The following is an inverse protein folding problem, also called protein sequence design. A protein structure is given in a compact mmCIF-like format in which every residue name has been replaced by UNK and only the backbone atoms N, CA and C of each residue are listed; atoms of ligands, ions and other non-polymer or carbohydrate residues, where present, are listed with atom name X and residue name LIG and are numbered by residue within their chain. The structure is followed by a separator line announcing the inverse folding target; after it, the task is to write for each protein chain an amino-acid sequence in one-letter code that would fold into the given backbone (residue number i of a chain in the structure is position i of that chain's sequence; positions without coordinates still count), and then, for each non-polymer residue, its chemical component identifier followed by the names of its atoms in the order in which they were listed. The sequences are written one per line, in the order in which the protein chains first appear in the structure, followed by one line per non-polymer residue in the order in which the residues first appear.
data_IF_246251787760
#
_entry.id   IF_246251787760
#
_cell.length_a   1.000
_cell.length_b   1.000
_cell.length_c   1.000
_cell.angle_alpha   90.00
_cell.angle_beta   90.00
_cell.angle_gamma   90.00
#
_symmetry.space_group_name_H-M   'P 1'
#
loop_
_entity.id
_entity.type
_entity.pdbx_description
1 polymer ?
#
# COMPACT_ATOMS: atom_id res chain seq x y z
N UNK A 1 11.74 -21.24 8.21
CA UNK A 1 10.90 -20.30 8.54
C UNK A 1 11.23 -19.96 9.99
N UNK A 2 12.25 -18.16 9.89
CA UNK A 2 12.40 -17.90 11.51
C UNK A 2 11.31 -17.48 12.15
N UNK A 3 10.93 -17.74 13.43
CA UNK A 3 9.93 -17.62 14.50
C UNK A 3 10.47 -16.22 15.16
N UNK A 4 10.06 -15.40 15.50
CA UNK A 4 10.16 -13.98 15.79
C UNK A 4 8.82 -13.71 17.21
N UNK A 5 8.85 -13.91 18.27
CA UNK A 5 8.43 -13.00 19.10
C UNK A 5 7.56 -12.07 19.16
N UNK A 6 6.68 -11.30 19.30
CA UNK A 6 6.48 -9.87 18.86
C UNK A 6 5.47 -9.66 19.89
N UNK A 7 5.61 -8.83 20.60
CA UNK A 7 4.51 -8.05 21.67
C UNK A 7 3.70 -6.80 20.88
N UNK A 8 2.14 -7.65 20.98
CA UNK A 8 1.12 -6.78 19.89
C UNK A 8 -0.38 -6.70 21.01
N UNK A 9 -0.53 -5.82 20.70
CA UNK A 9 -2.04 -5.19 21.58
C UNK A 9 -3.19 -6.19 21.05
N UNK A 10 -3.79 -6.92 21.96
CA UNK A 10 -4.40 -8.14 21.47
C UNK A 10 -5.92 -7.55 20.77
N UNK A 11 -6.27 -6.26 20.75
CA UNK A 11 -7.79 -5.99 20.25
C UNK A 11 -7.30 -5.03 19.31
N UNK A 12 -6.06 -4.85 18.93
CA UNK A 12 -5.26 -3.74 17.54
C UNK A 12 -5.51 -5.94 17.04
N UNK A 13 -4.90 -6.16 17.30
CA UNK A 13 -4.81 -7.99 16.62
C UNK A 13 -6.12 -8.32 16.15
N UNK A 14 -7.37 -8.47 17.05
CA UNK A 14 -8.25 -8.84 17.16
C UNK A 14 -9.21 -7.93 16.04
N UNK A 15 -8.94 -6.67 15.80
CA UNK A 15 -9.83 -5.78 14.66
C UNK A 15 -9.04 -6.30 13.48
N UNK A 16 -7.42 -6.06 13.43
CA UNK A 16 -6.76 -6.79 12.12
C UNK A 16 -7.40 -8.08 11.22
N UNK A 17 -7.46 -8.99 12.18
CA UNK A 17 -8.18 -10.38 12.19
C UNK A 17 -9.33 -9.96 10.98
N UNK A 18 -10.71 -9.10 12.03
CA UNK A 18 -11.77 -8.77 11.19
C UNK A 18 -11.58 -7.77 9.66
N UNK A 19 -10.95 -7.19 10.11
CA UNK A 19 -10.43 -6.02 8.73
C UNK A 19 -10.01 -6.51 7.80
N UNK A 20 -9.37 -7.74 7.86
CA UNK A 20 -9.15 -8.44 7.04
C UNK A 20 -9.80 -9.86 6.70
N UNK A 21 -10.66 -10.32 7.14
CA UNK A 21 -11.51 -11.69 6.82
C UNK A 21 -10.67 -12.96 7.59
N UNK A 22 -9.21 -12.72 8.39
CA UNK A 22 -8.47 -13.98 8.48
C UNK A 22 -8.43 -14.44 9.77
N UNK A 23 -8.12 -15.51 9.89
CA UNK A 23 -8.58 -16.43 11.16
C UNK A 23 -7.42 -16.31 11.94
N UNK A 24 -6.37 -16.56 11.50
CA UNK A 24 -4.76 -16.42 12.01
C UNK A 24 -3.88 -14.96 12.41
N UNK A 25 -3.40 -15.36 13.51
CA UNK A 25 -2.57 -13.47 13.71
C UNK A 25 -1.23 -13.46 13.14
N UNK A 26 -0.83 -14.60 12.62
CA UNK A 26 0.07 -14.68 11.52
C UNK A 26 -0.36 -14.11 10.27
N UNK A 27 -1.62 -14.86 9.44
CA UNK A 27 -2.12 -13.89 8.38
C UNK A 27 -2.50 -12.70 8.57
N UNK A 28 -2.95 -12.36 9.55
CA UNK A 28 -3.10 -10.62 10.25
C UNK A 28 -1.87 -10.00 9.97
N UNK A 29 -1.02 -9.93 10.79
CA UNK A 29 0.38 -9.18 10.90
C UNK A 29 1.27 -9.41 9.55
N UNK A 30 1.23 -10.59 8.61
CA UNK A 30 1.42 -10.37 7.25
C UNK A 30 0.62 -9.75 6.42
N UNK A 31 -0.72 -9.24 6.34
CA UNK A 31 -1.37 -8.50 5.68
C UNK A 31 -1.35 -7.07 5.99
N UNK A 32 -1.59 -6.83 7.17
CA UNK A 32 -0.64 -5.40 7.73
C UNK A 32 0.67 -4.52 7.29
N UNK A 33 2.16 -5.70 7.50
CA UNK A 33 3.08 -5.28 7.14
C UNK A 33 3.17 -4.94 5.80
N UNK A 34 2.60 -6.00 4.78
CA UNK A 34 2.09 -5.93 2.99
C UNK A 34 1.83 -4.68 3.06
N UNK A 35 0.22 -4.09 3.64
CA UNK A 35 -0.54 -3.26 3.25
C UNK A 35 0.44 -1.92 3.53
N UNK A 36 1.68 -1.42 4.16
CA UNK A 36 2.07 -0.76 5.21
C UNK A 36 3.17 -0.45 4.09
N UNK A 37 4.24 -1.39 3.48
CA UNK A 37 5.00 -1.34 2.48
C UNK A 37 4.18 -0.63 1.25
N UNK A 38 3.09 -1.50 0.79
CA UNK A 38 2.54 -1.21 -0.68
C UNK A 38 2.34 0.51 -0.29
N UNK A 39 1.74 0.78 0.71
CA UNK A 39 1.35 2.42 0.66
C UNK A 39 2.51 3.13 0.67
N UNK A 40 3.85 2.73 1.49
CA UNK A 40 5.08 3.61 1.10
C UNK A 40 5.33 3.82 0.22
N UNK A 41 5.40 2.89 -0.86
CA UNK A 41 5.76 2.48 -2.92
C UNK A 41 5.11 2.82 -3.31
N UNK A 42 3.16 3.06 -3.20
CA UNK A 42 2.48 4.21 -3.76
C UNK A 42 2.41 5.69 -3.48
N UNK A 43 3.27 6.18 -2.55
CA UNK A 43 3.42 7.40 -2.03
C UNK A 43 4.79 8.09 -2.90
N UNK A 44 5.63 6.99 -2.61
CA UNK A 44 7.16 7.18 -3.82
C UNK A 44 7.15 7.34 -4.95
N UNK A 45 6.01 5.89 -5.35
CA UNK A 45 5.44 6.70 -7.39
C UNK A 45 4.76 7.89 -7.59
N UNK A 46 3.85 8.24 -6.16
CA UNK A 46 2.91 9.56 -6.74
C UNK A 46 3.89 10.70 -6.69
N UNK A 47 4.76 10.87 -5.51
CA UNK A 47 6.06 11.63 -5.57
C UNK A 47 6.60 11.69 -6.99
N UNK A 48 7.14 10.57 -7.13
CA UNK A 48 7.82 10.28 -8.86
C UNK A 48 6.97 11.10 -10.13
N UNK A 49 5.86 10.67 -9.93
CA UNK A 49 5.01 10.92 -10.70
C UNK A 49 4.97 12.63 -10.66
N UNK A 50 4.75 13.13 -9.79
CA UNK A 50 4.63 14.45 -9.54
C UNK A 50 5.52 15.47 -10.20
N UNK A 51 6.85 14.55 -9.75
CA UNK A 51 8.27 15.34 -10.58
C UNK A 51 8.62 15.55 -12.06
N UNK A 52 7.53 14.72 -12.87
CA UNK A 52 7.59 14.76 -14.36
C UNK A 52 6.28 16.23 -14.58
N UNK A 53 7.93 16.94 -15.53
CA UNK A 53 7.85 18.15 -16.39
C UNK A 53 6.43 18.01 -16.81
N UNK A 54 5.10 18.45 -16.64
CA UNK A 54 4.11 18.64 -17.44
C UNK A 54 3.98 19.68 -18.58
N UNK A 55 4.25 19.70 -19.88
CA UNK A 55 4.14 20.82 -20.98
C UNK A 55 2.78 21.12 -20.31
N UNK A 56 2.40 22.20 -19.87
CA UNK A 56 1.32 22.90 -19.98
C UNK A 56 0.89 23.61 -21.50
N UNK A 57 1.79 24.21 -22.58
CA UNK A 57 1.45 24.24 -23.72
C UNK A 57 1.55 23.66 -25.09
N UNK A 58 0.83 21.64 -24.37
CA UNK A 58 1.00 20.91 -25.53
C UNK A 58 -0.50 21.01 -26.56
N UNK A 59 0.01 21.25 -27.58
CA UNK A 59 -0.74 20.87 -29.00
C UNK A 59 -1.52 19.88 -29.18
N UNK A 60 -2.81 20.22 -29.58
CA UNK A 60 -3.92 19.14 -29.32
C UNK A 60 -3.96 18.84 -30.71
N UNK A 61 -3.81 17.64 -30.80
CA UNK A 61 -3.17 16.72 -32.51
C UNK A 61 -4.25 16.53 -33.15
N UNK A 62 -5.55 16.84 -33.55
CA UNK A 62 -6.44 16.23 -34.20
C UNK A 62 -6.18 15.12 -34.80
N UNK A 63 -6.16 13.05 -34.42
CA UNK A 63 -6.22 12.56 -35.65
C UNK A 63 -7.80 12.20 -36.40
N UNK A 64 -7.40 12.44 -37.67
CA UNK A 64 -8.38 12.59 -38.56
C UNK A 64 -9.23 11.40 -38.69
N UNK A 65 -10.33 11.54 -39.51
CA UNK A 65 -11.10 9.96 -39.93
C UNK A 65 -11.07 9.13 -40.59
#
# INVERSE_FOLDING_TARGET
MAVTSVDIDTEMLRLAKSSYGVKTNREAINLALRDVVMRRQQIEAIDAIARIPVDHDATTIAYGD
#
